data_IF_622277018326
#
_entry.id   IF_622277018326
#
_cell.length_a   1.000
_cell.length_b   1.000
_cell.length_c   1.000
_cell.angle_alpha   90.00
_cell.angle_beta   90.00
_cell.angle_gamma   90.00
#
_symmetry.space_group_name_H-M   'P 1'
#
loop_
_entity.id
_entity.type
_entity.pdbx_description
1 polymer ?
#
# COMPACT_ATOMS: atom_id res chain seq x y z
N UNK A 1 16.98 -8.67 -2.25
CA UNK A 1 16.21 -9.70 -2.57
C UNK A 1 14.81 -9.58 -2.91
N UNK A 2 13.89 -9.02 -2.40
CA UNK A 2 12.43 -9.01 -2.46
C UNK A 2 11.86 -8.50 -4.02
N UNK A 3 12.98 -7.50 -4.41
CA UNK A 3 12.56 -6.85 -5.78
C UNK A 3 13.10 -7.58 -7.03
N UNK A 4 13.97 -8.85 -7.36
CA UNK A 4 14.28 -9.45 -8.12
C UNK A 4 13.47 -10.57 -8.16
N UNK A 5 12.90 -11.05 -7.04
CA UNK A 5 11.70 -12.05 -6.84
C UNK A 5 10.13 -11.40 -7.09
N UNK A 6 10.18 -10.14 -7.07
CA UNK A 6 8.34 -9.66 -7.21
C UNK A 6 8.41 -9.24 -8.78
N UNK A 7 9.65 -8.98 -9.40
CA UNK A 7 9.31 -8.83 -10.89
C UNK A 7 9.43 -10.31 -11.15
N UNK A 8 10.08 -11.09 -11.09
CA UNK A 8 9.61 -12.32 -11.48
C UNK A 8 8.28 -12.90 -11.26
N UNK A 9 7.89 -13.08 -9.85
CA UNK A 9 6.43 -13.32 -9.84
C UNK A 9 5.25 -12.44 -10.73
N UNK A 10 5.51 -11.01 -11.00
CA UNK A 10 4.85 -10.27 -11.41
C UNK A 10 4.50 -10.72 -12.74
N UNK A 11 6.18 -11.03 -13.84
CA UNK A 11 5.81 -11.53 -15.13
C UNK A 11 5.21 -12.82 -15.34
N UNK A 12 5.19 -13.82 -14.61
CA UNK A 12 4.64 -15.29 -13.89
C UNK A 12 3.42 -15.84 -13.71
N UNK A 13 2.97 -14.69 -12.37
CA UNK A 13 1.61 -14.69 -11.83
C UNK A 13 1.10 -13.79 -12.28
N UNK A 14 -0.09 -13.63 -13.24
CA UNK A 14 -1.15 -12.75 -13.66
C UNK A 14 -2.41 -12.22 -13.13
N UNK A 15 -2.51 -13.42 -11.57
CA UNK A 15 -3.63 -13.65 -11.39
C UNK A 15 -3.28 -13.02 -9.52
N UNK A 16 -2.76 -12.16 -9.03
CA UNK A 16 -2.81 -11.55 -7.95
C UNK A 16 -3.76 -10.95 -7.18
N UNK A 17 -4.72 -10.98 -6.38
CA UNK A 17 -5.46 -10.04 -6.29
C UNK A 17 -5.92 -8.65 -6.12
N UNK A 18 -4.47 -8.26 -5.95
CA UNK A 18 -4.18 -6.91 -6.13
C UNK A 18 -2.33 -6.51 -6.58
N UNK A 19 -2.65 -5.07 -7.18
CA UNK A 19 -0.81 -4.96 -7.31
C UNK A 19 -0.89 -3.08 -7.14
N UNK A 20 -0.09 -3.38 -6.30
CA UNK A 20 0.77 -1.69 -6.50
C UNK A 20 1.82 -1.20 -6.77
N UNK A 21 1.90 -0.08 -7.70
CA UNK A 21 2.89 1.28 -7.83
C UNK A 21 3.47 1.79 -6.77
N UNK A 22 4.71 0.56 -6.71
CA UNK A 22 4.70 1.50 -5.46
C UNK A 22 6.89 1.17 -5.47
N UNK A 23 7.68 2.01 -5.07
CA UNK A 23 9.47 1.78 -4.37
C UNK A 23 9.10 0.33 -3.51
N UNK A 24 10.37 -0.40 -3.68
CA UNK A 24 10.60 -1.68 -2.88
C UNK A 24 10.14 -1.17 -1.09
N UNK A 25 10.67 -0.59 -0.92
CA UNK A 25 10.32 -0.33 0.50
C UNK A 25 8.72 0.17 1.44
N UNK A 26 7.76 -0.03 0.16
CA UNK A 26 6.30 -0.11 0.42
C UNK A 26 5.81 -1.63 0.59
N UNK A 27 5.37 -2.07 1.48
CA UNK A 27 4.50 -3.27 1.58
C UNK A 27 3.74 -3.21 1.72
N UNK A 28 2.62 -4.06 0.70
CA UNK A 28 1.04 -4.65 0.80
C UNK A 28 0.24 -5.31 0.67
N UNK A 29 -0.38 -5.20 1.84
CA UNK A 29 -1.05 -6.45 2.38
C UNK A 29 -2.57 -6.19 2.51
N UNK A 30 -3.23 -6.99 1.68
CA UNK A 30 -4.43 -7.27 1.50
C UNK A 30 -5.13 -7.92 2.80
N UNK A 31 -5.88 -7.80 3.34
CA UNK A 31 -6.64 -8.58 4.33
C UNK A 31 -8.31 -8.38 4.48
N UNK A 32 -9.21 -9.31 4.62
CA UNK A 32 -11.17 -9.50 4.45
C UNK A 32 -11.30 -9.38 6.12
N UNK A 33 -12.35 -8.83 6.11
CA UNK A 33 -12.89 -9.07 7.39
C UNK A 33 -14.88 -9.24 6.87
N UNK A 34 -15.20 -10.10 7.39
CA UNK A 34 -16.46 -10.35 6.62
C UNK A 34 -17.12 -9.90 5.10
N UNK A 35 -18.02 -8.75 4.57
CA UNK A 35 -17.94 -8.08 3.65
C UNK A 35 -17.17 -7.18 3.00
N UNK A 36 -16.19 -6.50 4.05
CA UNK A 36 -15.34 -5.63 3.38
C UNK A 36 -13.82 -6.62 3.47
N UNK A 37 -12.96 -5.62 2.64
CA UNK A 37 -11.39 -5.99 2.32
C UNK A 37 -10.83 -4.59 2.70
N UNK A 38 -9.50 -4.79 3.62
CA UNK A 38 -8.61 -3.65 4.32
C UNK A 38 -7.59 -3.70 3.24
N UNK A 39 -6.68 -2.67 2.44
CA UNK A 39 -5.74 -2.65 2.24
C UNK A 39 -4.40 -2.32 3.28
N UNK A 40 -4.15 -2.70 3.47
CA UNK A 40 -2.90 -1.94 4.61
C UNK A 40 -1.83 -1.68 3.52
N UNK A 41 -1.15 -0.43 3.28
CA UNK A 41 0.17 0.20 2.89
C UNK A 41 1.42 0.62 3.72
N UNK A 42 2.41 -0.18 4.05
CA UNK A 42 3.27 -0.10 5.05
C UNK A 42 4.72 0.47 4.59
N UNK A 43 4.90 1.72 5.11
CA UNK A 43 6.08 2.17 4.28
C UNK A 43 7.62 1.50 5.49
N UNK A 44 8.74 1.07 4.71
CA UNK A 44 9.34 0.48 5.61
C UNK A 44 10.60 1.54 5.75
N UNK A 45 11.19 2.33 6.27
CA UNK A 45 12.28 3.04 5.84
C UNK A 45 13.17 2.77 7.37
N UNK A 46 13.93 2.32 6.85
CA UNK A 46 15.60 2.28 8.00
C UNK A 46 16.39 3.27 8.18
N UNK A 47 16.43 4.53 7.90
CA UNK A 47 17.49 5.84 7.90
C UNK A 47 17.16 6.07 8.79
N UNK A 48 18.08 5.77 9.95
CA UNK A 48 18.18 6.36 11.29
C UNK A 48 18.78 8.04 11.37
N UNK A 49 18.71 8.91 12.47
CA UNK A 49 19.16 9.70 12.84
C UNK A 49 19.85 9.62 14.09
N UNK A 50 21.22 10.48 13.88
CA UNK A 50 21.64 10.40 15.21
C UNK A 50 23.43 9.52 15.44
N UNK A 51 24.05 10.32 16.15
CA UNK A 51 25.12 9.16 16.90
C UNK A 51 25.08 7.63 17.26
N UNK A 52 25.15 6.61 16.80
CA UNK A 52 24.55 5.78 17.55
C UNK A 52 25.55 5.57 18.87
N UNK A 53 26.58 6.54 19.55
CA UNK A 53 27.02 6.68 20.82
C UNK A 53 26.22 7.53 21.66
N UNK A 54 25.56 8.41 21.18
CA UNK A 54 24.48 9.13 22.28
C UNK A 54 23.01 8.66 22.94
N UNK A 55 22.20 7.19 21.71
CA UNK A 55 21.38 7.40 21.73
C UNK A 55 21.14 5.99 22.50
N UNK A 56 20.12 5.69 23.22
CA UNK A 56 19.82 3.69 23.65
C UNK A 56 19.16 2.82 22.32
N UNK A 57 18.76 3.57 21.60
CA UNK A 57 17.94 3.20 20.50
C UNK A 57 18.43 4.07 19.34
N UNK A 58 18.07 3.71 17.85
CA UNK A 58 18.48 4.70 17.15
C UNK A 58 17.21 5.29 16.10
N UNK A 59 16.93 6.48 16.87
CA UNK A 59 15.53 7.01 16.30
C UNK A 59 15.44 7.43 14.67
N UNK A 60 14.06 7.05 13.95
CA UNK A 60 13.46 7.27 12.64
C UNK A 60 12.78 8.87 12.93
N UNK A 61 13.80 10.09 12.64
CA UNK A 61 12.74 11.02 13.16
C UNK A 61 11.94 11.59 12.07
N UNK A 62 12.13 11.34 10.78
CA UNK A 62 11.34 11.79 9.41
C UNK A 62 11.65 11.06 8.34
N UNK A 63 10.51 10.36 8.01
CA UNK A 63 9.91 9.93 6.89
C UNK A 63 9.11 10.97 5.78
N UNK A 64 10.10 10.56 4.41
CA UNK A 64 9.64 10.87 3.44
C UNK A 64 8.22 10.09 3.15
N UNK A 65 7.54 11.38 3.12
CA UNK A 65 6.14 10.82 2.12
C UNK A 65 6.09 10.40 1.21
N UNK A 66 5.75 9.37 0.75
CA UNK A 66 5.43 9.00 -0.82
C UNK A 66 4.01 9.41 -1.42
N UNK A 67 3.62 9.85 -2.48
CA UNK A 67 2.67 10.47 -3.16
C UNK A 67 2.50 9.34 -4.39
N UNK A 68 1.03 9.41 -4.64
CA UNK A 68 0.33 9.45 -6.12
C UNK A 68 0.57 7.56 -6.15
N UNK A 69 0.82 7.12 -4.91
CA UNK A 69 0.91 5.36 -5.36
C UNK A 69 -0.47 4.77 -5.77
N UNK A 70 0.03 4.52 -6.96
CA UNK A 70 -1.61 3.36 -7.97
C UNK A 70 -1.92 2.23 -7.44
N UNK A 71 -3.49 1.56 -7.07
CA UNK A 71 -3.46 0.68 -7.14
C UNK A 71 -4.94 -0.18 -7.86
N UNK A 72 -4.37 -1.53 -8.70
CA UNK A 72 -5.43 -2.07 -8.46
C UNK A 72 -5.84 -3.01 -8.48
N UNK A 73 -6.95 -3.41 -7.90
CA UNK A 73 -7.78 -4.49 -7.04
C UNK A 73 -8.24 -5.48 -8.05
N UNK A 74 -8.35 -6.75 -8.36
CA UNK A 74 -8.95 -7.58 -9.54
C UNK A 74 -10.24 -8.49 -8.64
N UNK A 75 -11.11 -7.40 -8.61
CA UNK A 75 -12.28 -7.92 -7.87
C UNK A 75 -13.33 -6.69 -7.76
N UNK A 76 -14.37 -6.91 -9.17
CA UNK A 76 -15.55 -6.20 -10.05
C UNK A 76 -16.54 -5.72 -8.72
N UNK A 77 -16.46 -7.03 -7.67
CA UNK A 77 -17.45 -6.91 -6.57
C UNK A 77 -17.61 -5.12 -6.00
N UNK A 78 -15.96 -4.28 -5.70
CA UNK A 78 -15.83 -3.80 -4.32
C UNK A 78 -16.40 -2.29 -5.31
N UNK A 79 -17.54 -1.48 -4.69
CA UNK A 79 -17.81 -0.21 -5.10
C UNK A 79 -17.77 0.86 -4.73
N UNK A 80 -16.66 0.54 -3.63
CA UNK A 80 -16.13 2.03 -2.46
C UNK A 80 -14.46 1.70 -1.91
N UNK A 81 -13.90 2.66 -2.13
CA UNK A 81 -12.71 2.73 -1.43
C UNK A 81 -12.62 3.82 -0.73
N UNK A 82 -12.09 3.53 0.93
CA UNK A 82 -12.17 4.83 1.63
C UNK A 82 -11.06 4.75 2.17
N UNK A 83 -10.11 5.80 2.46
CA UNK A 83 -8.43 5.92 3.24
C UNK A 83 -8.77 6.44 4.51
N UNK A 84 -8.41 5.61 5.27
CA UNK A 84 -8.53 5.40 6.61
C UNK A 84 -7.14 5.25 7.01
N UNK A 85 -7.28 6.59 8.39
CA UNK A 85 -7.91 6.78 8.84
C UNK A 85 -8.65 7.88 9.24
N UNK A 86 -8.16 9.08 7.79
CA UNK A 86 -9.00 10.04 7.09
C UNK A 86 -10.23 9.88 6.92
N UNK A 87 -10.97 9.05 6.90
CA UNK A 87 -12.48 8.93 5.95
C UNK A 87 -12.25 9.46 4.61
N UNK A 88 -11.13 9.19 4.08
CA UNK A 88 -11.32 10.40 2.45
C UNK A 88 -11.55 8.86 0.98
N UNK A 89 -12.98 9.02 0.57
CA UNK A 89 -13.53 8.77 -0.57
C UNK A 89 -12.18 8.42 -1.59
N UNK A 90 -11.63 7.54 -2.42
CA UNK A 90 -10.94 7.72 -2.96
C UNK A 90 -11.67 7.38 -4.22
N UNK A 91 -11.65 8.15 -5.33
CA UNK A 91 -11.99 8.24 -6.65
C UNK A 91 -11.56 6.76 -7.46
N UNK A 92 -12.70 5.89 -7.67
CA UNK A 92 -12.47 4.45 -8.08
C UNK A 92 -12.94 4.88 -9.58
N UNK A 93 -11.64 4.07 -10.21
CA UNK A 93 -11.75 3.98 -11.93
C UNK A 93 -11.81 2.26 -12.36
N UNK A 94 -13.19 1.72 -13.01
CA UNK A 94 -13.08 0.73 -13.51
C UNK A 94 -12.24 0.18 -14.45
N UNK A 95 -12.03 -1.22 -14.21
CA UNK A 95 -11.14 -1.75 -15.10
C UNK A 95 -11.84 -3.12 -15.29
N UNK A 96 -11.58 -3.94 -16.89
CA UNK A 96 -11.97 -5.24 -17.34
C UNK A 96 -11.80 -6.09 -16.01
N UNK A 97 -11.17 -6.10 -15.26
CA UNK A 97 -10.61 -7.24 -14.01
C UNK A 97 -10.95 -6.87 -12.57
N UNK A 98 -11.05 -5.43 -12.59
CA UNK A 98 -11.50 -4.74 -11.07
C UNK A 98 -11.84 -3.63 -11.15
N UNK A 99 -10.93 -2.98 -10.12
CA UNK A 99 -10.93 -1.83 -9.60
C UNK A 99 -9.70 -1.05 -9.61
N UNK A 100 -9.08 0.14 -9.83
CA UNK A 100 -7.64 0.90 -9.60
C UNK A 100 -8.75 2.25 -8.71
N UNK A 101 -7.27 3.04 -8.30
CA UNK A 101 -7.32 3.95 -7.59
C UNK A 101 -5.85 4.53 -7.19
N UNK A 102 -5.90 5.68 -6.82
CA UNK A 102 -4.75 6.33 -6.12
C UNK A 102 -5.23 6.82 -4.78
N UNK A 103 -4.04 6.52 -4.11
CA UNK A 103 -3.95 6.85 -2.91
C UNK A 103 -3.44 8.28 -2.90
N UNK A 104 -3.22 9.66 -2.20
CA UNK A 104 -2.67 10.44 -2.75
C UNK A 104 -1.29 11.04 -1.45
N UNK A 105 -1.42 10.10 -0.47
CA UNK A 105 -0.25 10.47 0.74
C UNK A 105 -0.12 8.80 1.56
N UNK A 106 1.21 8.52 1.57
CA UNK A 106 1.32 7.04 2.58
C UNK A 106 2.79 8.05 3.35
N UNK A 107 2.77 7.86 5.03
CA UNK A 107 3.81 8.28 5.90
C UNK A 107 4.23 7.26 6.23
N UNK A 108 4.07 6.73 7.28
CA UNK A 108 3.93 5.61 7.70
C UNK A 108 3.20 3.77 7.43
N UNK A 109 2.13 4.23 7.49
CA UNK A 109 0.77 3.26 7.52
C UNK A 109 -0.48 3.74 6.93
N UNK A 110 -1.47 3.61 5.89
CA UNK A 110 -2.10 3.90 5.26
C UNK A 110 -3.30 2.48 5.62
N UNK A 111 -4.34 2.62 5.48
CA UNK A 111 -5.37 1.58 4.94
C UNK A 111 -6.38 2.21 3.95
N UNK A 112 -6.93 1.66 3.08
CA UNK A 112 -7.87 1.39 2.01
C UNK A 112 -8.82 0.45 2.71
N UNK A 113 -9.90 0.39 2.89
CA UNK A 113 -11.11 -0.75 3.20
C UNK A 113 -11.73 -0.16 1.74
N UNK A 114 -11.72 -1.46 1.66
CA UNK A 114 -12.38 -1.44 -0.09
C UNK A 114 -14.03 -2.32 0.51
N UNK A 115 -14.74 -1.76 -0.02
CA UNK A 115 -16.58 -2.15 0.31
C UNK A 115 -17.09 -2.74 -1.00
N UNK A 116 -17.90 -3.74 -1.04
CA UNK A 116 -18.65 -4.56 -1.88
C UNK A 116 -19.88 -3.83 -2.24
#
# INVERSE_FOLDING_TARGET
>A
MRRIVGNLLNAYDTQKPFTVEAPAHVEANLMERGDDRFLHLIQYQSVQVGEKSTAFYAPIETITPMHDIGVTVRDSSIKQAVLQPEGLELPLRRTDDGVAFTVPKLHIHAIVQLKR
#
